data_IF_676371563831
#
_entry.id   IF_676371563831
#
_cell.length_a   1.000
_cell.length_b   1.000
_cell.length_c   1.000
_cell.angle_alpha   90.00
_cell.angle_beta   90.00
_cell.angle_gamma   90.00
#
_symmetry.space_group_name_H-M   'P 1'
#
loop_
_entity.id
_entity.type
_entity.pdbx_description
1 polymer ?
#
# COMPACT_ATOMS: atom_id res chain seq x y z
N UNK A 1 -4.11 2.18 20.02
CA UNK A 1 -4.09 3.46 20.55
C UNK A 1 -3.70 4.34 19.46
N UNK A 2 -4.19 5.51 19.17
CA UNK A 2 -3.93 6.40 18.73
C UNK A 2 -2.21 6.69 18.29
N UNK A 3 -2.19 6.89 17.08
CA UNK A 3 -0.56 6.77 16.50
C UNK A 3 0.36 5.69 16.69
N UNK A 4 -0.61 4.45 17.08
CA UNK A 4 0.33 2.88 16.97
C UNK A 4 -0.16 1.93 16.35
N UNK A 5 0.71 0.94 16.06
CA UNK A 5 -0.28 -0.16 15.07
C UNK A 5 0.59 -1.01 16.47
N UNK A 6 -0.11 -2.60 16.01
CA UNK A 6 0.31 -3.40 16.66
C UNK A 6 1.31 -4.29 15.50
N UNK A 7 2.18 -4.77 16.23
CA UNK A 7 3.53 -5.57 15.52
C UNK A 7 3.38 -7.18 15.24
N UNK A 8 3.93 -7.90 14.97
CA UNK A 8 3.96 -9.20 14.43
C UNK A 8 3.47 -10.03 16.16
N UNK A 9 3.90 -9.81 17.25
CA UNK A 9 3.72 -10.11 18.31
C UNK A 9 2.40 -9.46 19.12
N UNK A 10 1.30 -8.70 18.63
CA UNK A 10 0.16 -7.78 18.98
C UNK A 10 0.81 -7.15 20.23
N UNK A 11 2.26 -6.79 19.93
CA UNK A 11 2.36 -5.32 20.94
C UNK A 11 2.17 -4.00 20.12
N UNK A 12 1.59 -3.27 20.66
CA UNK A 12 1.78 -1.83 20.07
C UNK A 12 3.00 -0.96 20.14
N UNK A 13 3.19 -0.57 18.48
CA UNK A 13 4.45 0.32 18.40
C UNK A 13 4.01 1.31 18.19
N UNK A 14 4.74 2.67 18.03
CA UNK A 14 4.57 3.59 17.38
C UNK A 14 4.62 4.04 16.45
N UNK A 15 3.69 4.98 15.51
CA UNK A 15 4.14 4.73 13.79
C UNK A 15 4.79 6.19 13.30
N UNK A 16 6.26 6.07 13.05
CA UNK A 16 6.78 7.50 13.21
C UNK A 16 6.36 7.99 11.88
N UNK A 17 6.44 7.56 10.80
CA UNK A 17 6.36 7.36 9.51
C UNK A 17 4.84 6.90 8.73
N UNK A 18 4.00 7.06 7.55
CA UNK A 18 3.33 7.22 6.56
C UNK A 18 3.56 7.26 5.40
N UNK A 19 3.87 6.15 4.57
CA UNK A 19 3.66 6.48 3.05
C UNK A 19 2.52 6.04 2.62
N UNK A 20 2.13 7.04 1.61
CA UNK A 20 0.81 6.98 0.95
C UNK A 20 1.27 6.73 -0.83
N UNK A 21 0.72 5.44 -1.41
CA UNK A 21 0.31 5.19 -2.36
C UNK A 21 -0.54 5.09 -3.32
N UNK A 22 -0.74 5.70 -4.71
CA UNK A 22 -1.46 5.50 -5.53
C UNK A 22 -1.13 5.81 -7.19
N UNK A 23 -1.94 5.47 -7.78
CA UNK A 23 -2.05 5.41 -9.63
C UNK A 23 -1.84 6.99 -9.93
N UNK A 24 -2.58 7.63 -9.37
CA UNK A 24 -2.95 8.99 -9.45
C UNK A 24 -2.79 9.79 -8.54
N UNK A 25 -2.48 10.94 -9.12
CA UNK A 25 -1.92 12.28 -8.51
C UNK A 25 -3.42 12.81 -7.21
N UNK A 26 -3.19 12.71 -6.17
CA UNK A 26 -4.28 13.46 -5.37
C UNK A 26 -4.70 14.95 -6.08
N UNK A 27 -5.85 15.35 -6.58
CA UNK A 27 -6.15 16.64 -6.66
C UNK A 27 -5.51 17.96 -5.99
N UNK A 28 -5.70 18.74 -6.00
CA UNK A 28 -5.18 20.00 -5.32
C UNK A 28 -5.72 20.33 -4.27
N UNK A 29 -6.98 20.28 -4.40
CA UNK A 29 -8.32 20.46 -3.02
C UNK A 29 -8.52 19.08 -2.17
N UNK A 30 -7.89 17.65 -2.61
CA UNK A 30 -7.86 16.14 -1.64
C UNK A 30 -7.14 17.15 -0.18
N UNK A 31 -8.44 16.64 0.97
CA UNK A 31 -7.94 16.26 1.84
C UNK A 31 -6.13 16.12 2.11
N UNK A 32 -5.94 14.98 1.22
CA UNK A 32 -4.58 14.17 1.95
C UNK A 32 -3.91 15.14 1.88
N UNK A 33 -3.81 16.39 0.71
CA UNK A 33 -2.81 17.32 0.64
C UNK A 33 -2.59 18.22 2.40
N UNK A 34 -3.68 18.28 3.17
CA UNK A 34 -3.44 18.55 4.39
C UNK A 34 -2.14 17.80 4.93
N UNK A 35 -2.71 16.81 4.93
CA UNK A 35 -1.78 15.86 5.53
C UNK A 35 -0.20 15.73 5.71
N UNK A 36 -0.30 15.64 4.03
CA UNK A 36 1.73 15.69 3.48
C UNK A 36 2.48 16.80 4.34
N UNK A 37 1.68 18.08 4.97
CA UNK A 37 2.22 19.49 5.50
C UNK A 37 3.08 18.73 6.71
N UNK A 38 1.95 17.51 7.33
CA UNK A 38 3.19 16.57 8.12
C UNK A 38 4.65 16.02 7.77
N UNK A 39 5.40 15.97 8.36
CA UNK A 39 7.17 15.44 7.52
C UNK A 39 6.74 14.21 7.74
N UNK A 40 6.15 13.54 8.50
CA UNK A 40 5.47 12.13 9.06
C UNK A 40 5.29 11.26 7.52
N UNK A 41 4.37 11.58 7.10
CA UNK A 41 3.67 11.76 5.95
C UNK A 41 4.13 11.71 4.69
N UNK A 42 4.50 10.70 3.85
CA UNK A 42 4.50 11.40 1.98
C UNK A 42 3.76 10.45 1.37
N UNK A 43 3.78 10.90 0.26
CA UNK A 43 3.29 10.19 -1.07
C UNK A 43 3.91 9.94 -1.88
N UNK A 44 3.47 8.58 -2.97
CA UNK A 44 4.60 8.21 -3.56
C UNK A 44 3.30 7.78 -5.15
N UNK A 45 3.91 8.11 -6.36
CA UNK A 45 2.87 7.81 -7.24
C UNK A 45 3.48 6.87 -7.94
N UNK A 46 2.53 5.88 -8.81
CA UNK A 46 2.89 4.46 -9.46
C UNK A 46 2.26 3.33 -9.96
N UNK A 47 2.24 2.83 -10.71
CA UNK A 47 1.81 1.64 -10.92
C UNK A 47 2.03 0.30 -10.22
N UNK A 48 1.36 -0.17 -9.13
CA UNK A 48 1.77 -1.27 -8.05
C UNK A 48 2.02 -2.51 -8.94
N UNK A 49 1.50 -2.51 -10.08
CA UNK A 49 2.09 -3.66 -11.29
C UNK A 49 3.69 -3.65 -11.61
N UNK A 50 3.99 -2.05 -11.28
CA UNK A 50 5.54 -2.66 -11.18
C UNK A 50 6.01 -3.19 -10.16
N UNK A 51 7.06 -4.20 -10.81
CA UNK A 51 7.81 -5.15 -9.77
C UNK A 51 8.59 -4.24 -9.26
N UNK A 52 9.88 -3.29 -9.84
CA UNK A 52 10.67 -2.58 -9.38
C UNK A 52 9.75 -1.40 -8.57
N UNK A 53 9.07 -0.78 -8.53
CA UNK A 53 7.49 -0.03 -7.68
C UNK A 53 7.48 -1.09 -6.52
N UNK A 54 6.62 -1.80 -6.10
CA UNK A 54 6.75 -2.69 -4.94
C UNK A 54 8.26 -2.79 -4.05
N UNK A 55 9.31 -2.80 -4.68
CA UNK A 55 10.63 -3.52 -4.37
C UNK A 55 10.97 -1.58 -3.56
N UNK A 56 10.86 -0.89 -4.35
CA UNK A 56 11.05 0.81 -3.32
C UNK A 56 9.69 0.55 -2.25
N UNK A 57 8.67 0.31 -2.55
CA UNK A 57 7.82 0.70 -1.41
C UNK A 57 8.14 0.02 0.19
N UNK A 58 9.12 -1.05 -0.35
CA UNK A 58 9.08 -2.46 1.01
C UNK A 58 10.46 -2.11 1.05
N UNK A 59 10.99 -0.92 1.53
CA UNK A 59 12.14 -0.17 2.13
C UNK A 59 12.89 -0.72 3.55
N UNK A 60 11.79 -1.20 4.39
CA UNK A 60 12.24 -1.49 5.59
C UNK A 60 11.46 -2.16 6.53
N UNK A 61 12.51 -3.31 7.32
CA UNK A 61 12.03 -4.55 7.84
C UNK A 61 11.41 -4.31 8.41
N UNK A 62 10.34 -3.30 9.48
CA UNK A 62 9.42 -2.98 10.83
C UNK A 62 8.91 -2.24 10.11
N UNK A 63 8.06 -2.47 8.51
CA UNK A 63 6.72 -1.95 8.50
C UNK A 63 5.76 -3.08 8.27
N UNK A 64 4.02 -1.71 8.23
CA UNK A 64 3.11 -2.54 8.11
C UNK A 64 2.38 -1.84 6.66
N UNK A 65 2.19 -3.21 6.01
CA UNK A 65 1.07 -2.50 4.46
C UNK A 65 -0.33 -2.65 4.31
N UNK A 66 -0.80 -1.77 4.67
CA UNK A 66 -2.48 -1.87 4.17
C UNK A 66 -2.23 -1.79 2.49
N UNK A 67 -2.68 -2.97 2.09
CA UNK A 67 -3.10 -2.80 0.79
C UNK A 67 -4.33 -2.59 0.01
N UNK A 68 -4.65 -0.91 -0.36
CA UNK A 68 -6.07 -0.99 -0.71
C UNK A 68 -6.15 -0.65 -2.03
N UNK A 69 -4.79 -0.65 -3.25
CA UNK A 69 -4.80 -0.42 -4.70
C UNK A 69 -5.80 -1.99 -5.08
N UNK A 70 -6.88 -1.32 -5.43
CA UNK A 70 -7.15 -2.64 -6.21
C UNK A 70 -8.47 -1.58 -7.51
N UNK A 71 -8.90 -2.34 -8.24
CA UNK A 71 -10.18 -2.10 -9.43
C UNK A 71 -11.14 -2.65 -9.02
N UNK A 72 -12.37 -2.45 -8.91
CA UNK A 72 -13.86 -2.75 -8.93
C UNK A 72 -14.15 -3.53 -9.38
N UNK A 73 -15.50 -4.19 -8.80
CA UNK A 73 -16.30 -5.08 -9.96
C UNK A 73 -16.51 -4.54 -11.51
N UNK A 74 -17.19 -3.08 -11.25
CA UNK A 74 -18.19 -2.16 -12.19
C UNK A 74 -16.48 -1.99 -13.70
N UNK A 75 -15.64 -1.87 -12.79
CA UNK A 75 -14.48 -1.11 -13.98
C UNK A 75 -13.72 -2.78 -14.22
N UNK A 76 -13.43 -4.35 -13.64
CA UNK A 76 -12.84 -4.53 -13.96
C UNK A 76 -14.09 -5.96 -14.57
N UNK A 77 -15.05 -5.82 -14.75
CA UNK A 77 -16.06 -6.09 -15.57
C UNK A 77 -15.70 -6.25 -17.15
N UNK A 78 -15.69 -4.44 -17.47
CA UNK A 78 -15.30 -3.89 -18.66
C UNK A 78 -14.35 -3.73 -19.27
N UNK A 79 -13.03 -4.23 -18.41
CA UNK A 79 -11.49 -4.46 -18.66
C UNK A 79 -10.84 -4.95 -17.62
N UNK A 80 -10.84 -6.76 -18.43
CA UNK A 80 -10.30 -7.97 -17.45
C UNK A 80 -8.82 -7.57 -16.85
N UNK A 81 -8.45 -6.87 -17.94
CA UNK A 81 -6.83 -6.71 -18.42
C UNK A 81 -6.15 -5.95 -17.36
N UNK A 82 -7.17 -4.49 -16.68
CA UNK A 82 -6.68 -3.91 -15.71
C UNK A 82 -7.09 -3.96 -14.45
N UNK A 83 -7.89 -5.00 -14.10
CA UNK A 83 -8.57 -6.04 -13.25
C UNK A 83 -7.10 -7.27 -12.82
N UNK A 84 -6.87 -7.54 -14.08
CA UNK A 84 -5.73 -8.68 -13.38
C UNK A 84 -4.15 -8.19 -13.39
N UNK A 85 -4.19 -7.15 -14.20
CA UNK A 85 -2.70 -6.35 -13.66
C UNK A 85 -2.83 -5.60 -12.59
N UNK A 86 -3.83 -5.21 -11.72
CA UNK A 86 -3.67 -4.27 -10.56
C UNK A 86 -4.07 -5.42 -9.60
N UNK A 87 -5.75 -6.32 -9.48
CA UNK A 87 -5.59 -7.08 -8.26
C UNK A 87 -5.33 -8.22 -8.00
N UNK A 88 -4.28 -8.62 -9.43
CA UNK A 88 -3.87 -9.78 -9.08
C UNK A 88 -2.23 -9.62 -9.38
N UNK A 89 -1.37 -9.19 -10.25
CA UNK A 89 -0.08 -8.82 -10.06
C UNK A 89 0.42 -7.77 -9.89
N UNK A 90 -0.18 -7.16 -8.93
CA UNK A 90 -0.11 -5.67 -8.09
C UNK A 90 0.00 -6.15 -6.98
N UNK A 91 -0.84 -7.37 -6.11
CA UNK A 91 -0.70 -7.88 -4.92
C UNK A 91 0.53 -8.62 -4.83
N UNK A 92 0.17 -10.04 -6.02
CA UNK A 92 1.24 -10.43 -6.32
C UNK A 92 2.61 -9.83 -5.89
N UNK A 93 3.13 -9.27 -6.43
CA UNK A 93 4.30 -8.04 -7.05
C UNK A 93 4.76 -7.64 -5.65
N UNK A 94 3.38 -6.86 -4.67
CA UNK A 94 3.82 -6.86 -3.39
C UNK A 94 3.95 -7.53 -2.64
N UNK A 95 3.63 -8.80 -2.28
CA UNK A 95 3.73 -9.81 -1.61
C UNK A 95 4.94 -10.55 -1.49
N UNK A 96 5.59 -10.71 -3.22
CA UNK A 96 7.14 -10.93 -3.50
C UNK A 96 7.87 -10.35 -2.51
N UNK A 97 7.79 -8.46 -2.51
CA UNK A 97 8.91 -7.48 -2.47
C UNK A 97 8.77 -7.72 -0.44
N UNK A 98 7.22 -7.88 0.19
CA UNK A 98 7.76 -7.70 1.52
C UNK A 98 8.24 -9.20 1.82
N UNK A 99 8.06 -10.56 1.27
CA UNK A 99 8.39 -11.72 1.03
C UNK A 99 10.12 -11.86 1.19
N UNK A 100 10.44 -11.25 0.06
CA UNK A 100 12.04 -10.68 -0.21
C UNK A 100 12.70 -9.97 0.72
N UNK A 101 11.91 -8.94 1.69
CA UNK A 101 12.54 -8.38 2.45
C UNK A 101 12.46 -9.26 3.62
N UNK A 102 11.48 -9.03 4.31
CA UNK A 102 11.31 -10.01 5.64
C UNK A 102 9.76 -10.52 5.57
N UNK A 103 9.96 -11.99 5.82
CA UNK A 103 8.61 -12.88 5.70
C UNK A 103 7.83 -12.73 7.35
N UNK A 104 7.84 -11.75 8.19
CA UNK A 104 7.47 -10.96 8.99
C UNK A 104 6.64 -9.87 8.36
N UNK A 105 6.58 -9.40 7.35
CA UNK A 105 6.16 -7.94 7.67
C UNK A 105 4.48 -8.46 7.39
N UNK A 106 3.36 -7.12 8.14
CA UNK A 106 2.12 -7.47 8.43
C UNK A 106 1.32 -6.97 7.23
N UNK A 107 0.44 -7.62 6.24
CA UNK A 107 0.22 -7.35 4.87
C UNK A 107 -1.10 -7.21 5.52
N UNK A 108 -2.26 -6.36 5.38
CA UNK A 108 -3.59 -6.01 5.57
C UNK A 108 -4.25 -5.87 4.48
N UNK A 109 -4.43 -7.13 3.66
CA UNK A 109 -5.92 -7.09 2.60
C UNK A 109 -6.80 -6.67 2.50
N UNK A 110 -7.50 -5.84 1.87
CA UNK A 110 -8.75 -5.95 1.38
C UNK A 110 -9.43 -6.39 0.55
N UNK A 111 -10.04 -7.96 0.73
CA UNK A 111 -11.02 -8.78 -0.21
C UNK A 111 -12.36 -7.92 -0.29
N UNK A 112 -13.34 -8.54 -1.12
CA UNK A 112 -14.75 -8.71 -1.35
C UNK A 112 -15.43 -10.02 -1.14
N UNK A 113 -16.18 -9.91 -0.56
CA UNK A 113 -16.51 -11.24 -0.87
C UNK A 113 -17.50 -11.44 -2.09
#
# INVERSE_FOLDING_TARGET
RRGTISNRGGVQVAVDAIVLFDAVQPPPDSPVNALLRDGRVSSIIGDIADPAMCERLVDSDDMCVFHLAGVMSGQSESDFDIAYRVNITGAYNLLQACRARNCGIRVVFTSTI
#
